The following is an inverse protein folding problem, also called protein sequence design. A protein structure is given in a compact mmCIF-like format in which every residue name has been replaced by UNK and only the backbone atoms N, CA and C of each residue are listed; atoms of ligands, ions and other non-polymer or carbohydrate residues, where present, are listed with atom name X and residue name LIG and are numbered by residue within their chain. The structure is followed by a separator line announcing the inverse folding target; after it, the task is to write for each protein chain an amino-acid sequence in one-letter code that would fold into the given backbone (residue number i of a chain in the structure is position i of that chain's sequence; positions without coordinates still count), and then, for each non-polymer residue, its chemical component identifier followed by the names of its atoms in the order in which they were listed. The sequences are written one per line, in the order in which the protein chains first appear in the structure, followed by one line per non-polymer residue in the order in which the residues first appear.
data_IF_576851663017
#
_entry.id   IF_576851663017
#
_cell.length_a   1.000
_cell.length_b   1.000
_cell.length_c   1.000
_cell.angle_alpha   90.00
_cell.angle_beta   90.00
_cell.angle_gamma   90.00
#
_symmetry.space_group_name_H-M   'P 1'
#
loop_
_entity.id
_entity.type
_entity.pdbx_description
1 polymer ?
#
# COMPACT_ATOMS: atom_id res chain seq x y z
N UNK A 1 -6.60 22.40 13.85
CA UNK A 1 -6.07 21.29 14.07
C UNK A 1 -4.93 20.51 12.70
N UNK A 2 -3.96 20.18 12.92
CA UNK A 2 -2.77 19.82 11.94
C UNK A 2 -3.63 18.78 10.94
N UNK A 3 -3.30 18.73 9.69
CA UNK A 3 -3.89 17.99 8.71
C UNK A 3 -3.28 16.47 8.89
N UNK A 4 -4.33 15.84 9.14
CA UNK A 4 -3.75 13.60 9.08
C UNK A 4 -2.15 13.59 8.43
N UNK A 5 -1.46 13.66 8.59
CA UNK A 5 -0.02 12.86 8.85
C UNK A 5 -0.12 11.45 8.07
N UNK A 6 0.39 11.27 7.01
CA UNK A 6 0.82 9.89 6.60
C UNK A 6 2.66 9.92 6.56
N UNK A 7 2.65 8.70 7.18
CA UNK A 7 4.26 8.24 6.53
C UNK A 7 4.37 6.80 6.18
N UNK A 8 5.49 6.95 5.26
CA UNK A 8 5.66 5.45 4.08
C UNK A 8 6.69 5.13 4.09
N UNK A 9 7.26 4.39 4.62
CA UNK A 9 8.75 3.41 4.26
C UNK A 9 8.30 2.72 3.46
N UNK A 10 9.50 2.44 2.06
CA UNK A 10 9.31 1.69 1.44
C UNK A 10 10.61 0.66 1.78
N UNK A 11 9.94 -0.94 1.94
CA UNK A 11 11.06 -1.95 1.57
C UNK A 11 11.24 -2.77 0.90
N UNK A 12 12.46 -3.73 0.04
CA UNK A 12 12.29 -3.84 -1.04
C UNK A 12 12.88 -5.16 -0.76
N UNK A 13 12.60 -6.49 -0.51
CA UNK A 13 13.49 -7.81 -0.23
C UNK A 13 14.43 -7.77 -1.10
N UNK A 14 15.47 -8.49 -0.77
CA UNK A 14 16.67 -8.85 -1.92
C UNK A 14 16.62 -9.68 -2.89
N UNK A 15 15.56 -10.31 -2.73
CA UNK A 15 15.01 -11.18 -4.41
C UNK A 15 14.29 -10.36 -5.08
N UNK A 16 14.36 -8.83 -4.73
CA UNK A 16 13.13 -8.32 -5.88
C UNK A 16 11.55 -8.55 -5.80
N UNK A 17 11.24 -9.44 -5.67
CA UNK A 17 10.00 -10.70 -5.08
C UNK A 17 8.91 -9.84 -4.64
N UNK A 18 9.06 -9.30 -3.75
CA UNK A 18 8.71 -8.43 -2.43
C UNK A 18 9.02 -7.29 -2.26
N UNK A 19 7.59 -6.12 -2.05
CA UNK A 19 7.95 -4.72 -1.86
C UNK A 19 7.10 -4.37 -0.80
N UNK A 20 7.19 -4.30 0.34
CA UNK A 20 6.32 -4.08 1.45
C UNK A 20 6.58 -2.76 1.71
N UNK A 21 5.57 -1.80 1.95
CA UNK A 21 5.07 -0.76 1.93
C UNK A 21 4.67 -0.32 3.62
N UNK A 22 5.37 -0.04 4.34
CA UNK A 22 5.22 0.17 5.80
C UNK A 22 4.52 1.48 6.01
N UNK A 23 3.16 1.85 6.60
CA UNK A 23 2.74 2.54 6.69
C UNK A 23 1.85 3.47 8.30
N UNK A 24 2.65 4.54 8.45
CA UNK A 24 2.37 5.00 10.07
C UNK A 24 1.37 6.51 9.66
N UNK A 25 1.14 6.40 11.21
CA UNK A 25 0.04 7.52 10.98
C UNK A 25 -1.51 7.14 11.04
N UNK A 26 -2.28 8.48 10.32
CA UNK A 26 -3.56 7.98 10.38
C UNK A 26 -3.82 8.44 8.96
N UNK A 27 -4.45 7.06 8.45
CA UNK A 27 -5.25 6.55 7.57
C UNK A 27 -6.39 7.07 7.19
N UNK A 28 -6.72 8.20 6.67
CA UNK A 28 -8.39 8.81 6.03
C UNK A 28 -8.74 8.50 4.55
N UNK A 29 -10.16 8.57 4.35
CA UNK A 29 -10.30 8.39 3.14
C UNK A 29 -9.44 9.27 2.09
N UNK A 30 -9.57 10.58 2.57
CA UNK A 30 -8.47 11.57 1.99
C UNK A 30 -7.18 11.46 1.80
N UNK A 31 -6.34 10.65 2.71
CA UNK A 31 -4.85 10.59 2.92
C UNK A 31 -4.91 9.02 2.00
N UNK A 32 -5.45 8.12 1.71
CA UNK A 32 -5.23 6.94 1.20
C UNK A 32 -5.14 7.01 -0.42
N UNK A 33 -5.18 7.92 -1.37
CA UNK A 33 -5.15 8.45 -2.10
C UNK A 33 -3.70 8.40 -2.72
N UNK A 34 -2.86 9.02 -1.64
CA UNK A 34 -1.82 9.14 -1.32
C UNK A 34 -0.82 7.28 -1.33
N UNK A 35 -1.39 6.52 -1.44
CA UNK A 35 -0.75 5.17 -1.48
C UNK A 35 -1.11 4.39 -2.69
N UNK A 36 -1.78 5.28 -3.61
CA UNK A 36 -2.21 4.36 -5.47
C UNK A 36 -0.76 5.04 -6.06
N UNK A 37 -0.20 5.49 -6.10
CA UNK A 37 1.26 6.06 -6.61
C UNK A 37 2.23 5.00 -6.04
N UNK A 38 2.16 4.60 -4.91
CA UNK A 38 3.18 3.76 -4.36
C UNK A 38 2.97 2.64 -4.89
N UNK A 39 1.47 1.96 -4.37
CA UNK A 39 0.97 0.24 -4.98
C UNK A 39 1.03 -0.29 -6.79
N UNK A 40 1.22 1.11 -7.49
CA UNK A 40 1.35 1.23 -8.61
C UNK A 40 2.73 1.11 -8.94
N UNK A 41 3.75 2.18 -8.52
CA UNK A 41 5.29 1.60 -8.45
C UNK A 41 5.85 0.21 -7.90
N UNK A 42 5.18 0.05 -6.91
CA UNK A 42 5.77 -1.46 -6.48
C UNK A 42 5.31 -2.37 -7.64
N UNK A 43 4.08 -2.17 -8.14
CA UNK A 43 3.83 -3.34 -8.99
C UNK A 43 4.80 -3.54 -10.30
N UNK A 44 5.23 -2.19 -10.49
CA UNK A 44 5.97 -2.26 -11.73
C UNK A 44 7.06 -2.47 -11.88
N UNK A 45 7.95 -2.69 -10.38
CA UNK A 45 9.35 -2.77 -9.65
C UNK A 45 9.95 -4.03 -10.71
N UNK A 46 9.04 -5.24 -10.75
CA UNK A 46 9.44 -6.62 -11.16
C UNK A 46 8.52 -7.16 -11.57
N UNK A 47 8.38 -8.18 -12.62
CA UNK A 47 6.88 -8.47 -13.26
C UNK A 47 5.94 -9.76 -12.16
N UNK A 48 6.90 -10.25 -11.04
CA UNK A 48 6.56 -11.33 -10.44
C UNK A 48 6.46 -10.62 -8.74
N UNK A 49 6.52 -9.19 -8.74
CA UNK A 49 6.13 -8.05 -7.59
C UNK A 49 5.13 -8.69 -6.63
N UNK A 50 5.35 -9.08 -5.32
CA UNK A 50 4.06 -8.93 -4.68
C UNK A 50 4.40 -7.74 -3.91
N UNK A 51 3.38 -7.30 -3.71
CA UNK A 51 2.84 -5.60 -2.89
C UNK A 51 2.77 -6.27 -1.39
N UNK A 52 3.31 -5.58 -0.58
CA UNK A 52 2.53 -5.94 1.09
C UNK A 52 2.00 -4.53 1.43
N UNK A 53 1.24 -4.30 1.61
CA UNK A 53 0.99 -2.79 2.07
C UNK A 53 0.95 -3.45 3.75
N UNK A 54 1.52 -2.85 5.08
CA UNK A 54 1.72 -2.77 6.14
C UNK A 54 0.68 -1.95 6.82
N UNK A 55 -0.32 -2.12 7.32
CA UNK A 55 -1.00 -1.04 7.95
C UNK A 55 -0.84 -1.13 10.30
N UNK A 56 0.16 -2.01 10.17
CA UNK A 56 0.08 -2.57 11.39
C UNK A 56 0.35 -1.25 12.44
N UNK A 57 0.81 -0.15 11.95
CA UNK A 57 1.35 1.23 12.82
C UNK A 57 0.59 2.14 12.34
N UNK A 58 -0.51 1.74 11.75
CA UNK A 58 -1.65 3.20 10.85
C UNK A 58 -2.90 2.90 12.05
N UNK A 59 -3.04 3.51 12.33
CA UNK A 59 -4.80 4.23 12.47
C UNK A 59 -5.62 4.40 11.08
N UNK A 60 -6.35 3.35 10.98
CA UNK A 60 -6.94 3.32 9.57
C UNK A 60 -8.77 3.63 10.01
N UNK A 61 -9.25 3.93 9.09
CA UNK A 61 -10.92 3.95 9.12
C UNK A 61 -10.81 3.12 8.15
N UNK A 62 -12.75 2.64 8.57
CA UNK A 62 -12.65 1.27 8.13
C UNK A 62 -13.33 1.70 6.05
N UNK A 63 -13.73 3.11 6.02
CA UNK A 63 -14.27 3.47 5.07
C UNK A 63 -12.90 3.96 3.69
N UNK A 64 -11.54 4.00 4.51
CA UNK A 64 -10.67 4.42 3.90
C UNK A 64 -9.57 3.04 3.93
N UNK A 65 -10.15 1.85 4.21
CA UNK A 65 -9.49 0.60 3.61
C UNK A 65 -10.28 -0.23 3.26
N UNK A 66 -11.38 0.28 3.03
CA UNK A 66 -12.17 -0.55 1.75
C UNK A 66 -12.17 0.57 0.63
N UNK A 67 -11.65 1.83 0.42
CA UNK A 67 -11.44 2.48 -0.45
C UNK A 67 -10.11 2.11 -1.12
N UNK A 68 -9.29 1.62 -0.61
CA UNK A 68 -7.41 1.07 -0.60
C UNK A 68 -7.99 -0.21 -1.19
N UNK A 69 -8.82 -0.89 -0.57
CA UNK A 69 -9.05 -2.29 -1.02
C UNK A 69 -9.51 -1.99 -2.59
N UNK A 70 -10.35 -1.66 -2.60
CA UNK A 70 -11.13 -1.27 -4.07
C UNK A 70 -10.19 -0.92 -4.80
N UNK A 71 -8.77 0.19 -4.95
CA UNK A 71 -8.58 0.01 -5.69
C UNK A 71 -7.44 -0.50 -5.87
N UNK A 72 -6.60 -1.19 -5.05
CA UNK A 72 -5.73 -2.37 -5.14
C UNK A 72 -6.05 -3.36 -6.10
N UNK A 73 -7.55 -3.70 -6.01
CA UNK A 73 -8.00 -4.77 -6.85
C UNK A 73 -8.13 -4.50 -8.47
N UNK A 74 -8.42 -3.15 -8.48
CA UNK A 74 -8.50 -2.71 -9.57
C UNK A 74 -7.45 -2.80 -10.69
N UNK A 75 -6.07 -2.21 -9.85
CA UNK A 75 -4.97 -2.62 -10.09
C UNK A 75 -4.30 -3.90 -10.41
N UNK A 76 -4.82 -4.84 -9.35
CA UNK A 76 -4.55 -6.28 -9.92
C UNK A 76 -5.45 -7.28 -11.04
N UNK A 77 -5.88 -6.50 -11.65
CA UNK A 77 -6.45 -7.34 -12.98
C UNK A 77 -5.84 -7.70 -13.92
N UNK A 78 -4.70 -7.58 -14.14
CA UNK A 78 -3.77 -7.81 -15.33
C UNK A 78 -3.14 -8.65 -15.52
N UNK A 79 -2.68 -9.39 -14.06
CA UNK A 79 -1.42 -10.28 -14.30
C UNK A 79 -1.88 -11.04 -12.72
N UNK A 80 -2.10 -12.72 -13.07
CA UNK A 80 -2.09 -13.25 -11.52
C UNK A 80 -1.21 -13.10 -10.66
N UNK A 81 0.50 -12.75 -11.31
CA UNK A 81 1.37 -12.41 -10.09
C UNK A 81 1.27 -11.55 -9.62
N UNK A 82 0.71 -10.39 -9.94
CA UNK A 82 0.38 -9.19 -9.20
C UNK A 82 -0.47 -9.25 -8.61
N UNK A 83 0.21 -9.44 -7.30
CA UNK A 83 -1.41 -9.56 -5.78
C UNK A 83 -0.49 -8.28 -5.14
N UNK A 84 -1.77 -7.51 -4.56
CA UNK A 84 -1.39 -6.59 -3.08
C UNK A 84 -1.98 -7.12 -2.31
N UNK A 85 -1.34 -7.18 -1.17
CA UNK A 85 -2.00 -7.74 -0.07
C UNK A 85 -1.89 -6.97 1.12
N UNK A 86 -2.76 -6.77 2.05
CA UNK A 86 -3.10 -5.69 3.22
C UNK A 86 -2.54 -6.88 4.58
N UNK A 87 -1.85 -6.46 5.27
CA UNK A 87 -1.57 -6.58 6.34
C UNK A 87 -2.22 -5.47 7.69
N UNK A 88 -2.95 -5.75 8.06
CA UNK A 88 -4.19 -4.63 9.22
C UNK A 88 -3.17 -4.96 10.66
N UNK A 89 -3.33 -4.26 11.64
CA UNK A 89 -3.05 -4.55 13.03
C UNK A 89 -4.05 -5.42 13.52
N UNK A 90 -2.96 -6.20 14.77
CA UNK A 90 -4.28 -7.85 14.98
C UNK A 90 -5.24 -6.99 15.84
N UNK A 91 -6.18 -7.56 16.03
CA UNK A 91 -7.34 -6.91 16.63
C UNK A 91 -6.81 -6.53 17.84
N UNK A 92 -6.59 -5.97 18.91
CA UNK A 92 -5.85 -5.98 20.41
C UNK A 92 -7.19 -6.53 21.54
N UNK A 93 -6.92 -7.98 21.78
CA UNK A 93 -7.53 -8.57 22.26
C UNK A 93 -7.99 -7.88 23.62
N UNK A 94 -9.21 -7.72 23.98
CA UNK A 94 -9.78 -7.42 25.48
C UNK A 94 -8.96 -7.73 26.68
N UNK A 95 -7.89 -8.48 26.46
CA UNK A 95 -7.00 -8.62 27.59
C UNK A 95 -5.80 -7.64 27.29
N UNK A 96 -5.41 -7.42 26.19
CA UNK A 96 -4.02 -6.83 25.88
C UNK A 96 -4.69 -5.57 25.93
N UNK A 97 -6.13 -5.13 25.76
CA UNK A 97 -6.56 -3.71 26.03
C UNK A 97 -6.67 -3.39 27.15
N UNK A 98 -6.72 -4.42 28.06
CA UNK A 98 -6.89 -4.57 29.80
C UNK A 98 -5.52 -4.17 30.25
N UNK A 99 -4.76 -5.29 29.90
CA UNK A 99 -3.32 -5.16 30.07
C UNK A 99 -2.47 -3.76 30.15
N UNK A 100 -2.65 -3.40 28.74
CA UNK A 100 -2.44 -1.59 28.22
C UNK A 100 -3.17 -0.70 29.51
N UNK A 101 -4.52 -0.96 29.34
CA UNK A 101 -4.74 -0.02 30.70
C UNK A 101 -4.36 0.20 31.98
N UNK A 102 -4.12 -1.46 32.36
CA UNK A 102 -3.42 -1.67 33.77
C UNK A 102 -1.84 -1.06 33.90
N UNK A 103 -1.00 -1.20 32.91
CA UNK A 103 0.37 -0.65 32.56
C UNK A 103 0.16 1.06 32.41
N UNK A 104 -0.63 1.56 31.72
CA UNK A 104 -1.26 2.76 31.83
C UNK A 104 -0.98 3.69 33.39
N UNK A 105 -2.28 2.42 33.92
CA UNK A 105 -2.48 3.08 35.83
C UNK A 105 -1.60 3.04 36.51
N UNK A 106 -0.52 1.75 36.24
CA UNK A 106 0.48 1.65 36.87
C UNK A 106 1.66 2.96 36.57
N UNK A 107 1.71 2.99 34.91
CA UNK A 107 2.77 4.12 34.95
C UNK A 107 1.99 5.83 35.37
N UNK A 108 0.89 6.13 35.95
CA UNK A 108 0.66 6.91 36.40
C UNK A 108 0.52 6.95 38.40
N UNK A 109 1.47 7.22 38.95
CA UNK A 109 2.03 8.56 39.44
C UNK A 109 3.48 8.79 39.85
N UNK A 110 4.31 9.16 39.09
CA UNK A 110 5.45 9.64 39.40
C UNK A 110 5.56 11.19 39.43
N UNK A 111 4.47 11.94 38.70
CA UNK A 111 4.42 13.53 38.39
C UNK A 111 3.88 13.89 39.65
N UNK A 112 3.56 13.90 40.48
CA UNK A 112 2.73 14.33 41.46
C UNK A 112 3.36 14.16 43.01
N UNK A 113 4.57 13.71 43.30
CA UNK A 113 5.31 13.95 44.08
C UNK A 113 6.42 14.27 44.41
N UNK A 114 5.82 15.73 44.73
CA UNK A 114 7.10 16.69 45.59
C UNK A 114 7.65 17.23 43.99
N UNK A 115 6.87 18.66 44.08
CA UNK A 115 7.99 19.77 43.76
C UNK A 115 8.72 19.97 44.75
N UNK A 116 10.10 19.47 44.12
CA UNK A 116 11.81 19.76 44.71
C UNK A 116 12.14 20.71 43.77
N UNK A 117 12.73 21.91 43.90
CA UNK A 117 13.22 22.77 42.61
C UNK A 117 14.47 22.60 42.68
N UNK A 118 15.52 21.72 42.54
CA UNK A 118 16.72 21.33 41.96
C UNK A 118 17.57 20.98 41.26
N UNK A 119 17.24 21.18 39.98
CA UNK A 119 18.48 21.00 39.07
C UNK A 119 18.42 21.71 38.04
N UNK A 120 19.33 22.48 38.24
CA UNK A 120 19.80 23.29 36.56
C UNK A 120 19.95 22.18 35.77
N UNK A 121 19.41 22.15 34.73
CA UNK A 121 19.63 21.37 33.42
C UNK A 121 20.71 22.51 32.91
N UNK A 122 21.93 21.43 32.80
CA UNK A 122 22.99 22.70 31.84
C UNK A 122 22.60 22.57 30.12
N UNK A 123 21.88 23.68 29.88
CA UNK A 123 21.69 23.27 28.30
C UNK A 123 23.33 23.04 27.57
N UNK A 124 23.04 22.07 26.74
CA UNK A 124 24.08 21.38 26.31
C UNK A 124 23.99 21.98 25.06
N UNK A 125 23.49 23.00 24.70
CA UNK A 125 23.17 23.49 23.25
C UNK A 125 24.44 24.48 22.43
N UNK A 126 24.92 24.61 23.82
CA UNK A 126 26.21 25.53 23.78
C UNK A 126 27.33 24.98 23.33
N UNK A 127 26.95 24.34 21.66
CA UNK A 127 28.09 23.82 21.57
C UNK A 127 29.13 25.36 20.57
N UNK A 128 30.43 25.17 20.58
CA UNK A 128 31.79 26.13 20.53
C UNK A 128 30.97 26.31 19.01
N UNK A 129 30.90 27.56 18.26
CA UNK A 129 30.23 27.53 17.23
C UNK A 129 31.80 27.23 16.14
N UNK A 130 31.79 26.56 15.18
CA UNK A 130 32.63 26.36 14.66
C UNK A 130 33.29 26.93 12.93
N UNK A 131 34.26 27.63 13.35
CA UNK A 131 34.45 28.21 11.75
C UNK A 131 34.01 27.47 10.61
N UNK A 132 33.38 28.45 9.70
CA UNK A 132 32.72 28.21 8.12
C UNK A 132 33.87 28.12 7.62
N UNK A 133 33.59 26.88 7.04
CA UNK A 133 34.59 26.53 6.01
C UNK A 133 35.04 27.68 4.64
N UNK A 134 35.95 27.96 4.51
CA UNK A 134 36.56 29.18 3.71
C UNK A 134 35.69 28.82 1.97
N UNK A 135 35.05 29.86 1.53
CA UNK A 135 34.92 29.86 0.28
C UNK A 135 36.10 29.37 -0.89
N UNK A 136 36.17 28.61 -0.96
CA UNK A 136 37.15 27.68 -2.56
C UNK A 136 36.25 28.54 -3.58
N UNK A 137 36.64 29.56 -4.15
CA UNK A 137 36.80 30.20 -5.45
C UNK A 137 37.07 28.87 -6.48
N UNK A 138 35.50 28.76 -7.29
CA UNK A 138 35.58 27.83 -8.32
C UNK A 138 36.40 28.86 -9.47
N UNK A 139 37.27 28.49 -10.13
CA UNK A 139 37.58 29.52 -11.11
C UNK A 139 36.76 28.73 -12.41
N UNK A 140 35.69 29.93 -13.05
CA UNK A 140 35.57 29.44 -14.19
C UNK A 140 36.85 29.38 -15.04
N UNK A 141 36.40 28.04 -15.74
CA UNK A 141 37.15 27.64 -16.92
C UNK A 141 37.23 26.01 -17.34
N UNK A 142 36.19 26.32 -19.04
CA UNK A 142 36.66 24.56 -19.84
C UNK A 142 35.38 24.48 -19.38
N UNK A 143 34.51 24.50 -20.44
CA UNK A 143 33.47 23.71 -21.16
C UNK A 143 33.71 22.64 -22.06
N UNK A 144 33.57 21.67 -21.85
CA UNK A 144 34.01 20.41 -22.88
C UNK A 144 33.04 20.80 -24.11
N UNK A 145 33.55 20.20 -25.44
CA UNK A 145 32.86 20.73 -26.39
C UNK A 145 31.51 19.37 -26.57
N UNK A 146 30.66 19.47 -27.37
CA UNK A 146 29.52 18.77 -27.40
C UNK A 146 29.93 17.36 -28.67
N UNK A 147 29.81 16.63 -27.95
CA UNK A 147 29.75 15.51 -28.64
C UNK A 147 28.38 15.10 -29.71
N UNK A 148 28.39 15.26 -30.88
CA UNK A 148 27.46 14.70 -31.92
C UNK A 148 27.67 13.13 -31.47
N UNK A 149 26.22 12.93 -31.27
CA UNK A 149 26.05 11.38 -31.32
C UNK A 149 25.82 11.12 -32.49
N UNK A 150 26.06 9.94 -33.28
CA UNK A 150 25.43 9.56 -34.67
C UNK A 150 24.06 8.84 -34.82
N UNK A 151 22.90 9.21 -35.21
CA UNK A 151 21.79 8.62 -35.94
C UNK A 151 22.37 7.14 -36.22
N UNK A 152 21.36 5.88 -35.73
CA UNK A 152 21.73 5.05 -36.20
C UNK A 152 19.95 4.04 -36.18
N UNK A 153 19.70 4.52 -37.79
CA UNK A 153 18.61 4.17 -38.87
C UNK A 153 18.27 2.33 -37.72
N UNK A 154 16.76 2.52 -38.13
CA UNK A 154 15.97 1.63 -38.33
C UNK A 154 16.37 0.42 -39.19
N UNK A 155 16.27 -1.22 -38.91
CA UNK A 155 16.07 -2.16 -39.68
C UNK A 155 16.13 -3.10 -38.58
N UNK A 156 14.59 -3.54 -38.58
CA UNK A 156 14.03 -5.03 -39.63
C UNK A 156 15.03 -6.25 -39.27
N UNK A 157 14.14 -7.10 -38.55
CA UNK A 157 14.02 -8.56 -38.37
C UNK A 157 12.69 -9.37 -37.89
N UNK A 158 11.91 -9.77 -38.51
CA UNK A 158 11.03 -10.91 -38.71
C UNK A 158 11.90 -11.88 -38.52
N UNK A 159 11.53 -12.94 -37.35
CA UNK A 159 12.04 -14.19 -37.20
C UNK A 159 10.56 -14.46 -36.73
N UNK A 160 10.14 -15.66 -37.77
CA UNK A 160 9.11 -16.51 -37.15
C UNK A 160 9.41 -17.74 -35.73
N UNK A 161 8.38 -17.73 -34.56
CA UNK A 161 8.84 -18.54 -33.46
C UNK A 161 8.02 -19.58 -34.46
N UNK A 162 8.34 -20.96 -34.87
CA UNK A 162 7.58 -21.88 -34.83
C UNK A 162 7.06 -22.52 -33.21
N UNK A 163 5.60 -22.76 -33.44
CA UNK A 163 4.89 -23.13 -32.32
C UNK A 163 5.46 -25.06 -32.22
N UNK A 164 5.77 -25.61 -31.24
CA UNK A 164 6.15 -26.54 -30.13
C UNK A 164 5.02 -26.41 -29.36
N UNK A 165 4.38 -26.97 -29.73
CA UNK A 165 3.12 -28.13 -28.37
C UNK A 165 4.06 -29.15 -28.23
N UNK A 166 4.17 -29.15 -26.72
CA UNK A 166 4.54 -30.73 -26.07
C UNK A 166 3.21 -31.67 -25.93
N UNK A 167 3.39 -32.39 -25.95
CA UNK A 167 2.19 -34.07 -25.85
C UNK A 167 2.04 -33.83 -24.61
N UNK A 168 1.23 -34.10 -23.97
CA UNK A 168 0.64 -34.45 -22.75
C UNK A 168 1.14 -35.98 -22.23
N UNK A 169 1.43 -36.49 -21.38
CA UNK A 169 1.88 -37.55 -20.68
C UNK A 169 0.55 -37.98 -20.34
N UNK A 170 -0.80 -39.02 -20.69
CA UNK A 170 -1.93 -39.95 -20.03
C UNK A 170 -0.46 -40.56 -18.95
N UNK A 171 -1.08 -40.70 -17.57
CA UNK A 171 -0.10 -41.23 -16.84
C UNK A 171 -0.65 -41.07 -14.79
N UNK A 172 -2.03 -41.57 -14.82
CA UNK A 172 -1.81 -42.03 -13.35
C UNK A 172 -2.09 -40.86 -12.15
N UNK A 173 -3.17 -40.49 -11.36
CA UNK A 173 -3.51 -40.49 -10.38
C UNK A 173 -3.61 -39.57 -9.37
N UNK A 174 -4.25 -39.02 -8.99
CA UNK A 174 -4.16 -37.77 -7.79
C UNK A 174 -3.58 -37.99 -6.24
N UNK A 175 -3.28 -37.52 -5.76
CA UNK A 175 -2.66 -37.73 -4.25
C UNK A 175 -3.58 -36.88 -3.57
N UNK A 176 -4.47 -37.75 -2.45
CA UNK A 176 -4.78 -37.17 -1.88
C UNK A 176 -4.75 -35.59 -1.79
N UNK A 177 -5.50 -34.22 -1.51
CA UNK A 177 -4.70 -32.81 -1.27
C UNK A 177 -6.24 -31.96 -2.48
N UNK A 178 -7.30 -32.17 -2.18
CA UNK A 178 -8.09 -30.91 -3.11
C UNK A 178 -7.78 -29.92 -2.56
N UNK A 179 -7.51 -28.88 -3.25
CA UNK A 179 -8.03 -27.30 -3.50
C UNK A 179 -8.71 -26.95 -4.27
N UNK A 180 -9.90 -27.10 -4.01
CA UNK A 180 -11.04 -26.88 -4.91
C UNK A 180 -10.74 -25.11 -6.04
N UNK A 181 -10.56 -25.23 -7.15
CA UNK A 181 -10.55 -23.98 -7.84
C UNK A 181 -12.06 -22.75 -7.18
N UNK A 182 -11.63 -21.92 -6.44
CA UNK A 182 -13.03 -20.86 -6.08
C UNK A 182 -13.53 -20.23 -8.03
N UNK A 183 -14.84 -21.24 -8.08
CA UNK A 183 -15.63 -20.54 -9.00
C UNK A 183 -16.06 -19.31 -9.04
N UNK A 184 -15.51 -17.95 -9.86
CA UNK A 184 -16.05 -17.11 -9.80
C UNK A 184 -17.69 -17.35 -9.95
N UNK A 185 -18.70 -16.50 -8.83
CA UNK A 185 -19.87 -16.38 -9.10
C UNK A 185 -20.42 -15.61 -10.48
N UNK A 186 -21.04 -16.66 -10.90
CA UNK A 186 -21.96 -16.32 -12.53
C UNK A 186 -22.63 -15.21 -12.01
N UNK A 187 -22.62 -14.05 -12.29
CA UNK A 187 -23.29 -12.95 -12.08
C UNK A 187 -25.03 -13.53 -12.58
N UNK A 188 -25.77 -13.64 -11.79
CA UNK A 188 -27.55 -13.87 -12.28
C UNK A 188 -27.77 -12.62 -12.94
N UNK A 189 -28.42 -13.20 -14.09
CA UNK A 189 -28.96 -12.20 -14.83
C UNK A 189 -30.16 -11.35 -13.70
N UNK A 190 -30.16 -10.31 -13.77
CA UNK A 190 -31.33 -9.48 -13.05
C UNK A 190 -32.52 -9.87 -13.95
N UNK A 191 -33.26 -10.34 -13.78
CA UNK A 191 -34.61 -10.17 -14.47
C UNK A 191 -35.14 -9.24 -13.83
N UNK A 192 -35.90 -8.07 -14.96
CA UNK A 192 -36.50 -7.07 -14.45
C UNK A 192 -38.12 -7.68 -13.76
N UNK A 193 -38.29 -6.88 -13.03
CA UNK A 193 -39.20 -6.60 -12.32
C UNK A 193 -40.90 -6.32 -13.08
N UNK A 194 -41.05 -7.42 -13.17
CA UNK A 194 -43.19 -7.03 -13.87
C UNK A 194 -43.55 -5.91 -12.92
N UNK A 195 -44.05 -4.76 -13.38
CA UNK A 195 -44.59 -3.99 -12.90
C UNK A 195 -46.39 -4.42 -13.32
N UNK A 196 -46.77 -4.70 -12.76
CA UNK A 196 -48.20 -5.25 -12.67
C UNK A 196 -49.42 -4.49 -12.69
N UNK A 197 -50.54 -3.84 -12.88
CA UNK A 197 -50.91 -2.18 -12.68
C UNK A 197 -52.11 -2.76 -12.10
N UNK A 198 -51.85 -2.43 -10.79
CA UNK A 198 -52.99 -2.44 -9.32
C UNK A 198 -54.41 -1.53 -10.02
N UNK A 199 -54.86 -2.25 -9.83
CA UNK A 199 -56.64 -2.08 -9.66
C UNK A 199 -57.31 -0.44 -8.89
N UNK A 200 -57.72 0.60 -9.60
CA UNK A 200 -58.48 1.44 -8.48
C UNK A 200 -59.55 1.65 -9.32
N UNK A 201 -60.85 0.84 -8.87
CA UNK A 201 -62.29 1.16 -9.01
C UNK A 201 -62.04 2.40 -7.86
N UNK A 202 -62.79 3.23 -8.31
CA UNK A 202 -64.06 3.63 -7.33
C UNK A 202 -64.76 4.69 -8.19
N UNK A 203 -66.12 4.59 -8.46
CA UNK A 203 -67.00 5.35 -8.74
C UNK A 203 -67.36 6.27 -7.84
N UNK A 204 -68.23 7.11 -8.02
CA UNK A 204 -69.49 7.52 -7.60
C UNK A 204 -70.51 8.16 -8.80
N UNK A 205 -71.98 7.70 -8.75
CA UNK A 205 -72.57 8.00 -9.31
C UNK A 205 -73.52 8.97 -8.80
N UNK A 206 -74.24 9.86 -9.29
CA UNK A 206 -74.99 10.94 -9.04
C UNK A 206 -76.51 10.01 -8.17
#
# INVERSE_FOLDING_TARGET
MGAPTISVAVAVEADGRRVRLVVTGRLTVDSQSALHPMIRLGLLLTPATRVVVDLSGAHADDAALEALAGHAREQGTGHPSRQVRFRLPAPMTPADAEELRRLRAEQRPWATAGAAPHGTVRDIRTAPSRPAPGRRRRDAGTSPPARAAPERTRAAARAAHPATTPARPAGDGPPAGVVLPFRPRSQRPRTPARSGPGARGDAPGP
#
